data_IF_233114461555
#
_entry.id   IF_233114461555
#
_cell.length_a   1.000
_cell.length_b   1.000
_cell.length_c   1.000
_cell.angle_alpha   90.00
_cell.angle_beta   90.00
_cell.angle_gamma   90.00
#
_symmetry.space_group_name_H-M   'P 1'
#
loop_
_entity.id
_entity.type
_entity.pdbx_description
1 polymer ?
#
# COMPACT_ATOMS: atom_id res chain seq x y z
N UNK A 1 -8.56 -3.39 2.72
CA UNK A 1 -8.18 -3.37 4.86
C UNK A 1 -7.82 -4.35 5.37
N UNK A 2 -6.40 -4.48 6.19
CA UNK A 2 -6.51 -5.79 7.08
C UNK A 2 -7.05 -5.83 8.35
N UNK A 3 -7.51 -7.18 8.46
CA UNK A 3 -8.95 -7.30 9.43
C UNK A 3 -7.59 -8.17 10.43
N UNK A 4 -7.70 -7.80 11.94
CA UNK A 4 -6.99 -8.18 12.51
C UNK A 4 -7.62 -9.28 13.31
N UNK A 5 -9.12 -9.52 13.49
CA UNK A 5 -9.79 -10.32 14.09
C UNK A 5 -9.45 -12.14 12.98
N UNK A 6 -9.43 -11.70 12.08
CA UNK A 6 -9.24 -13.12 11.65
C UNK A 6 -7.72 -13.38 10.82
N UNK A 7 -7.11 -12.19 11.10
CA UNK A 7 -5.32 -12.42 10.21
C UNK A 7 -5.14 -12.29 8.86
N UNK A 8 -6.77 -11.92 7.97
CA UNK A 8 -6.20 -12.23 6.14
C UNK A 8 -6.72 -10.42 6.06
N UNK A 9 -6.29 -10.06 4.71
CA UNK A 9 -6.68 -9.32 4.40
C UNK A 9 -8.47 -8.78 4.02
N UNK A 10 -8.80 -7.94 4.33
CA UNK A 10 -10.80 -8.10 4.11
C UNK A 10 -11.09 -6.83 2.87
N UNK A 11 -11.26 -7.22 1.45
CA UNK A 11 -11.66 -7.06 0.41
C UNK A 11 -13.57 -6.26 1.02
N UNK A 12 -13.24 -4.78 0.44
CA UNK A 12 -14.52 -4.11 0.82
C UNK A 12 -14.86 -4.21 -0.76
N UNK A 13 -15.72 -4.70 -0.69
CA UNK A 13 -16.65 -4.83 -2.17
C UNK A 13 -18.24 -4.25 -2.15
N UNK A 14 -18.73 -4.06 -0.90
CA UNK A 14 -20.22 -3.24 -0.76
C UNK A 14 -19.96 -2.53 0.14
N UNK A 15 -21.07 -1.60 0.44
CA UNK A 15 -21.26 -0.60 1.39
C UNK A 15 -20.80 0.82 1.57
N UNK A 16 -20.70 1.49 2.29
CA UNK A 16 -20.38 2.84 2.07
C UNK A 16 -19.28 3.08 1.72
N UNK A 17 -17.93 4.10 0.89
CA UNK A 17 -17.16 4.25 0.29
C UNK A 17 -16.32 4.92 1.76
N UNK A 18 -17.05 5.63 2.25
CA UNK A 18 -16.68 6.11 3.13
C UNK A 18 -15.91 5.27 4.37
N UNK A 19 -16.66 4.48 4.68
CA UNK A 19 -16.49 2.90 5.40
C UNK A 19 -15.03 2.24 5.37
N UNK A 20 -15.38 2.05 4.02
CA UNK A 20 -13.93 1.58 3.48
C UNK A 20 -12.83 2.20 3.39
N UNK A 21 -13.11 3.17 2.78
CA UNK A 21 -11.61 4.51 2.86
C UNK A 21 -11.29 4.78 4.82
N UNK A 22 -12.29 5.14 5.52
CA UNK A 22 -11.57 4.94 7.23
C UNK A 22 -11.44 3.76 8.10
N UNK A 23 -11.39 2.48 7.07
CA UNK A 23 -10.88 1.04 7.28
C UNK A 23 -9.39 1.34 6.67
N UNK A 24 -8.83 1.53 5.40
CA UNK A 24 -7.68 1.36 4.93
C UNK A 24 -6.80 2.30 5.27
N UNK A 25 -7.37 3.43 5.57
CA UNK A 25 -6.20 4.34 6.47
C UNK A 25 -6.35 4.55 7.89
N UNK A 26 -6.33 3.61 8.47
CA UNK A 26 -6.19 3.58 10.03
C UNK A 26 -5.06 2.75 10.31
N UNK A 27 -3.87 3.85 9.92
CA UNK A 27 -2.51 3.34 10.81
C UNK A 27 -2.24 3.25 11.90
N UNK A 28 -1.87 2.13 12.13
CA UNK A 28 -1.49 1.70 13.95
C UNK A 28 -1.24 2.59 14.46
N UNK A 29 -1.35 3.32 15.51
CA UNK A 29 -0.73 3.96 16.17
C UNK A 29 -1.09 5.74 15.82
N UNK A 30 -1.62 6.04 14.94
CA UNK A 30 -1.89 7.25 13.78
C UNK A 30 -3.42 7.28 14.28
N UNK A 31 -4.23 6.42 13.73
CA UNK A 31 -5.56 6.57 14.34
C UNK A 31 -6.10 5.09 14.38
N UNK A 32 -7.60 4.79 15.50
CA UNK A 32 -8.18 4.07 15.59
C UNK A 32 -8.74 3.43 14.60
N UNK A 33 -8.31 1.60 14.75
CA UNK A 33 -8.95 0.84 13.86
C UNK A 33 -10.28 1.27 14.27
N UNK A 34 -10.95 0.61 12.26
CA UNK A 34 -12.26 0.57 12.29
C UNK A 34 -12.83 -0.98 12.86
N UNK A 35 -13.81 -0.80 12.92
CA UNK A 35 -14.78 -1.92 13.17
C UNK A 35 -16.10 -1.95 12.34
N UNK A 36 -16.22 -3.26 11.93
CA UNK A 36 -17.55 -3.85 11.00
C UNK A 36 -17.57 -5.36 11.45
N UNK A 37 -18.61 -5.48 11.27
CA UNK A 37 -19.37 -6.81 11.81
C UNK A 37 -18.63 -7.68 12.58
N UNK A 38 -18.53 -6.99 13.44
CA UNK A 38 -17.39 -7.69 14.88
C UNK A 38 -15.86 -7.75 14.38
N UNK A 39 -15.58 -7.43 13.25
CA UNK A 39 -14.28 -7.17 12.85
C UNK A 39 -13.44 -6.15 13.08
N UNK A 40 -12.06 -6.37 14.01
CA UNK A 40 -11.42 -4.97 14.11
C UNK A 40 -10.32 -4.61 12.56
N UNK A 41 -10.19 -3.49 12.06
CA UNK A 41 -10.14 -3.25 10.53
C UNK A 41 -8.76 -2.36 10.84
N UNK A 42 -7.57 -2.35 10.71
CA UNK A 42 -6.77 -1.45 9.98
C UNK A 42 -6.60 -0.98 8.73
N UNK A 43 -5.41 -0.59 8.54
CA UNK A 43 -4.55 -0.10 7.53
C UNK A 43 -4.15 -1.51 6.64
N UNK A 44 -4.72 -1.49 5.04
CA UNK A 44 -4.15 -2.71 4.52
C UNK A 44 -2.85 -3.23 4.20
N UNK A 45 -1.61 -1.81 4.52
CA UNK A 45 -0.69 -1.99 4.13
C UNK A 45 0.67 -2.75 5.44
N UNK A 46 -0.36 -3.17 6.31
CA UNK A 46 -0.21 -4.15 7.18
C UNK A 46 -0.14 -5.59 6.89
N UNK A 47 -0.93 -6.04 6.00
CA UNK A 47 -0.93 -7.39 5.89
C UNK A 47 -0.79 -7.60 4.17
N UNK A 48 -1.67 -6.53 3.52
CA UNK A 48 -0.93 -6.56 1.64
C UNK A 48 -0.76 -5.20 1.65
N UNK A 49 0.14 -4.17 1.13
CA UNK A 49 0.47 -3.31 0.75
C UNK A 49 0.49 -3.21 -0.38
N UNK A 50 0.75 -3.91 -1.44
CA UNK A 50 0.66 -3.99 -2.96
C UNK A 50 -0.44 -5.37 -3.22
N UNK A 51 -1.65 -5.08 -3.71
CA UNK A 51 -2.34 -6.43 -3.88
C UNK A 51 -2.38 -6.21 -5.85
N UNK A 52 -1.52 -6.19 -6.19
CA UNK A 52 -1.34 -6.49 -7.46
C UNK A 52 -1.66 -8.15 -8.14
N UNK A 53 -1.67 -9.09 -6.93
CA UNK A 53 -2.21 -10.65 -7.50
C UNK A 53 -3.57 -10.36 -7.17
N UNK A 54 -4.07 -9.54 -6.74
CA UNK A 54 -5.60 -9.67 -5.97
C UNK A 54 -6.23 -8.94 -7.06
N UNK A 55 -5.76 -8.09 -7.95
CA UNK A 55 -5.97 -7.41 -9.34
C UNK A 55 -6.26 -8.48 -10.37
N UNK A 56 -4.82 -9.13 -10.55
CA UNK A 56 -4.26 -10.29 -11.28
C UNK A 56 -5.52 -11.46 -11.42
N UNK A 57 -5.66 -12.10 -10.50
CA UNK A 57 -7.21 -12.67 -9.88
C UNK A 57 -8.83 -12.32 -10.21
N UNK A 58 -8.70 -10.85 -10.30
CA UNK A 58 -10.04 -10.30 -10.86
C UNK A 58 -9.94 -10.29 -12.38
N UNK A 59 -8.87 -10.22 -13.38
CA UNK A 59 -8.44 -10.47 -14.87
C UNK A 59 -9.66 -9.70 -15.43
N UNK A 60 -9.73 -8.11 -15.09
CA UNK A 60 -9.76 -7.44 -15.88
C UNK A 60 -8.98 -6.03 -16.73
N UNK A 61 -8.41 -7.27 -17.21
CA UNK A 61 -6.92 -6.29 -18.18
C UNK A 61 -5.56 -6.15 -17.43
N UNK A 62 -5.00 -5.41 -18.18
CA UNK A 62 -3.66 -4.82 -17.96
C UNK A 62 -3.16 -4.46 -16.69
N UNK A 63 -2.42 -4.89 -15.33
CA UNK A 63 -2.36 -3.93 -14.31
C UNK A 63 -0.96 -3.13 -14.02
N UNK A 64 -1.36 -1.76 -14.18
CA UNK A 64 -0.06 -0.94 -14.33
C UNK A 64 0.09 -0.74 -12.06
N UNK A 65 1.23 -1.14 -11.76
CA UNK A 65 1.54 -0.68 -10.13
C UNK A 65 2.48 0.39 -10.17
N UNK A 66 1.59 0.95 -9.29
CA UNK A 66 2.60 2.24 -8.61
C UNK A 66 3.56 1.73 -7.35
N UNK A 67 4.30 1.69 -7.41
CA UNK A 67 5.01 1.13 -5.88
C UNK A 67 5.72 2.38 -5.46
N UNK A 68 5.31 3.19 -4.16
CA UNK A 68 5.43 4.26 -3.38
C UNK A 68 6.77 3.85 -2.19
N UNK A 69 6.61 2.65 -2.10
CA UNK A 69 7.21 2.31 -0.84
C UNK A 69 8.59 2.43 -1.34
N UNK A 70 9.65 2.70 -2.28
CA UNK A 70 10.59 2.74 -2.28
C UNK A 70 11.83 2.56 -1.68
N UNK A 71 12.05 1.19 -1.15
CA UNK A 71 13.48 1.13 -0.11
C UNK A 71 13.58 1.45 0.83
N UNK A 72 12.46 2.21 1.62
CA UNK A 72 12.51 2.79 3.18
C UNK A 72 13.21 1.54 3.60
N UNK A 73 14.33 1.85 3.98
CA UNK A 73 15.18 1.22 5.37
C UNK A 73 14.93 1.98 6.29
N UNK A 74 14.65 1.86 7.65
CA UNK A 74 15.02 1.84 8.74
C UNK A 74 16.24 1.81 9.56
N UNK A 75 16.95 2.80 9.44
CA UNK A 75 18.25 3.11 9.99
C UNK A 75 18.72 3.08 11.12
N UNK A 76 19.43 2.66 12.55
CA UNK A 76 19.58 2.77 13.83
C UNK A 76 19.81 4.12 14.14
N UNK A 77 20.30 4.86 13.32
CA UNK A 77 19.64 6.46 13.58
C UNK A 77 18.40 7.34 13.48
N UNK A 78 17.35 6.34 12.70
CA UNK A 78 15.73 6.84 13.09
C UNK A 78 15.20 6.76 14.33
N UNK A 79 15.71 5.56 15.25
CA UNK A 79 15.33 5.03 16.10
C UNK A 79 16.14 5.57 17.41
N UNK A 80 17.58 6.19 17.47
CA UNK A 80 17.74 7.02 17.81
C UNK A 80 17.12 7.98 19.06
N UNK A 81 17.18 7.22 20.32
CA UNK A 81 16.87 8.13 21.37
C UNK A 81 17.35 9.75 21.21
N UNK A 82 16.84 11.00 21.85
CA UNK A 82 17.14 12.19 21.87
C UNK A 82 17.91 12.06 22.91
N UNK A 83 19.11 12.35 23.10
CA UNK A 83 19.65 12.64 24.47
C UNK A 83 19.21 13.44 25.67
N UNK A 84 18.63 14.15 25.55
CA UNK A 84 17.61 14.65 26.14
C UNK A 84 15.55 14.98 25.68
N UNK A 85 15.02 14.58 26.74
CA UNK A 85 13.44 15.35 26.55
C UNK A 85 13.40 16.58 26.40
N UNK A 86 14.40 17.43 26.88
CA UNK A 86 14.48 18.80 26.76
C UNK A 86 14.93 19.51 25.25
N UNK A 87 16.20 18.55 24.55
CA UNK A 87 16.44 18.62 23.55
C UNK A 87 15.64 18.46 22.56
N UNK A 88 14.45 17.32 22.87
CA UNK A 88 13.46 16.56 21.70
C UNK A 88 12.31 17.59 21.73
N UNK A 89 12.18 18.00 22.71
CA UNK A 89 11.33 19.63 22.71
C UNK A 89 11.29 20.51 22.07
N UNK A 90 13.00 21.13 22.31
CA UNK A 90 13.21 22.46 21.93
C UNK A 90 13.84 22.05 20.22
N UNK A 91 14.16 20.78 19.91
CA UNK A 91 14.33 20.66 18.25
C UNK A 91 12.80 20.28 17.10
N UNK A 92 12.17 20.48 17.68
CA UNK A 92 10.73 20.06 16.86
C UNK A 92 10.57 19.04 16.51
N UNK A 93 11.67 17.65 17.19
CA UNK A 93 11.00 16.52 16.72
C UNK A 93 9.86 16.08 17.08
N UNK A 94 9.49 16.95 18.19
CA UNK A 94 7.53 16.12 18.51
C UNK A 94 6.59 16.09 17.44
N UNK A 95 7.41 16.53 16.25
CA UNK A 95 6.63 17.36 15.21
C UNK A 95 6.52 16.29 14.17
N UNK A 96 7.35 14.97 14.21
CA UNK A 96 7.75 14.25 13.29
C UNK A 96 6.95 13.19 14.19
N UNK A 97 6.49 12.92 14.82
CA UNK A 97 5.47 12.24 15.44
C UNK A 97 6.90 11.11 16.63
N UNK A 98 6.05 10.22 17.16
CA UNK A 98 6.79 9.38 18.17
C UNK A 98 7.69 8.13 17.49
N UNK A 99 8.70 8.00 17.70
CA UNK A 99 9.54 7.07 16.68
C UNK A 99 8.87 5.58 16.98
N UNK A 100 8.22 5.24 18.20
CA UNK A 100 7.60 3.76 18.18
C UNK A 100 6.76 3.95 17.55
N UNK A 101 5.84 5.25 16.63
CA UNK A 101 4.61 4.87 15.46
C UNK A 101 5.31 4.47 14.37
N UNK A 102 7.09 4.62 13.80
CA UNK A 102 7.11 4.39 12.97
C UNK A 102 7.95 2.79 12.83
N UNK A 103 8.24 2.61 14.00
CA UNK A 103 8.76 1.17 14.41
C UNK A 103 7.43 0.45 14.35
N UNK A 104 5.95 0.55 14.92
CA UNK A 104 5.05 -0.16 14.96
C UNK A 104 4.50 -0.17 13.56
N UNK A 105 4.74 0.50 12.41
CA UNK A 105 4.14 0.29 11.41
C UNK A 105 4.98 -0.63 10.40
N UNK A 106 6.43 -0.35 10.76
CA UNK A 106 7.27 -1.11 10.09
C UNK A 106 7.13 -2.60 10.84
N UNK A 107 7.28 -2.60 12.16
CA UNK A 107 7.28 -4.15 12.28
C UNK A 107 5.98 -4.81 11.97
N UNK A 108 4.54 -3.80 12.17
CA UNK A 108 3.34 -4.58 10.80
C UNK A 108 3.30 -4.32 9.76
N UNK A 109 4.48 -4.23 8.69
CA UNK A 109 4.43 -4.34 7.79
C UNK A 109 5.53 -5.10 6.88
N UNK A 110 6.49 -5.37 7.72
CA UNK A 110 7.69 -6.34 7.16
C UNK A 110 6.94 -7.52 6.74
N UNK A 111 5.96 -8.43 7.29
CA UNK A 111 6.06 -9.49 6.39
C UNK A 111 4.89 -9.30 5.32
N UNK A 112 4.63 -8.10 4.85
CA UNK A 112 4.18 -7.82 3.91
C UNK A 112 5.46 -7.56 2.62
N UNK A 113 6.18 -7.45 3.03
CA UNK A 113 7.86 -7.42 2.23
C UNK A 113 8.05 -8.47 1.49
N UNK A 114 8.00 -9.63 1.94
CA UNK A 114 7.68 -11.10 0.88
C UNK A 114 6.71 -11.41 -0.23
N UNK A 115 5.59 -11.16 -0.02
CA UNK A 115 4.66 -11.16 -0.87
C UNK A 115 4.71 -9.79 -2.05
N UNK A 116 5.00 -8.69 -1.56
CA UNK A 116 5.47 -7.92 -2.20
C UNK A 116 6.70 -8.07 -3.58
N UNK A 117 7.26 -8.92 -3.41
CA UNK A 117 8.34 -9.67 -5.07
C UNK A 117 6.90 -10.11 -5.60
N UNK A 118 6.40 -10.76 -5.25
CA UNK A 118 5.13 -11.80 -5.96
C UNK A 118 4.34 -10.71 -6.47
N UNK A 119 3.77 -9.70 -5.89
CA UNK A 119 2.57 -8.75 -6.41
C UNK A 119 3.48 -7.94 -7.43
N UNK A 120 4.86 -7.54 -7.93
CA UNK A 120 5.78 -6.35 -8.22
C UNK A 120 5.62 -7.58 -9.90
N UNK A 121 5.74 -9.23 -9.76
CA UNK A 121 6.03 -9.82 -11.04
C UNK A 121 4.58 -10.09 -11.38
N UNK A 122 3.35 -9.63 -10.37
CA UNK A 122 2.08 -9.96 -11.04
C UNK A 122 1.61 -8.81 -11.95
N UNK A 123 2.26 -7.81 -12.07
CA UNK A 123 2.03 -6.40 -12.53
C UNK A 123 2.87 -6.28 -14.01
N UNK A 124 1.81 -5.82 -14.70
CA UNK A 124 2.05 -5.48 -16.25
C UNK A 124 3.14 -4.52 -16.76
N UNK A 125 2.84 -3.08 -15.61
CA UNK A 125 3.79 -2.27 -15.74
C UNK A 125 4.16 -1.87 -14.26
N UNK A 126 5.29 -1.88 -13.79
CA UNK A 126 5.72 -1.62 -12.66
C UNK A 126 6.47 -0.22 -12.64
N UNK A 127 5.68 1.16 -11.91
CA UNK A 127 6.16 2.43 -11.78
C UNK A 127 6.72 2.77 -9.98
N UNK A 128 8.01 2.89 -10.24
CA UNK A 128 8.71 2.68 -8.78
C UNK A 128 9.33 4.32 -8.97
N UNK A 129 8.36 5.25 -8.33
CA UNK A 129 8.86 6.68 -7.98
C UNK A 129 9.88 6.90 -6.87
N UNK A 130 10.71 7.89 -7.40
CA UNK A 130 11.66 8.10 -6.04
C UNK A 130 11.37 8.96 -4.85
N UNK A 131 10.30 8.77 -4.26
CA UNK A 131 9.80 9.75 -3.37
C UNK A 131 9.69 8.76 -2.04
N UNK A 132 10.81 8.24 -1.61
CA UNK A 132 11.33 7.65 -0.35
C UNK A 132 11.75 8.68 0.62
N UNK A 133 11.73 10.14 0.44
CA UNK A 133 12.34 11.13 1.46
C UNK A 133 11.03 11.78 1.90
N UNK A 134 9.49 11.82 1.45
CA UNK A 134 8.73 12.38 1.51
C UNK A 134 8.05 11.76 2.89
N UNK A 135 8.11 12.73 3.95
CA UNK A 135 6.87 11.95 5.12
C UNK A 135 5.66 12.17 5.20
N UNK A 136 4.75 11.20 5.91
CA UNK A 136 3.48 11.51 5.91
C UNK A 136 2.34 12.85 6.24
N UNK A 137 3.20 13.56 6.98
CA UNK A 137 3.10 15.37 7.44
C UNK A 137 3.44 16.15 5.74
N UNK A 138 4.24 15.49 5.08
CA UNK A 138 5.32 16.98 4.35
C UNK A 138 4.06 17.09 3.32
N UNK A 139 2.82 18.09 3.55
CA UNK A 139 2.41 18.24 2.69
C UNK A 139 2.89 19.27 1.46
N UNK A 140 4.04 19.64 1.93
CA UNK A 140 5.12 20.79 1.06
C UNK A 140 5.97 20.17 -0.16
N UNK A 141 5.68 18.34 0.23
CA UNK A 141 6.18 17.42 -0.73
C UNK A 141 5.14 16.87 -1.55
N UNK A 142 4.30 17.71 -1.50
CA UNK A 142 3.38 17.61 -2.71
C UNK A 142 3.37 17.76 -4.29
N UNK A 143 4.22 18.83 -4.29
CA UNK A 143 4.06 19.27 -5.78
C UNK A 143 5.31 18.07 -6.95
N UNK A 144 6.55 18.29 -5.76
CA UNK A 144 7.49 17.36 -6.12
C UNK A 144 6.80 15.60 -6.55
N UNK A 145 6.29 15.55 -5.42
CA UNK A 145 5.91 13.85 -5.37
C UNK A 145 5.05 13.74 -7.08
N UNK A 146 3.99 14.52 -7.03
CA UNK A 146 3.65 14.71 -8.05
C UNK A 146 4.08 14.39 -9.07
N UNK A 147 4.79 15.49 -9.47
CA UNK A 147 6.29 15.75 -10.71
C UNK A 147 6.88 14.29 -11.02
N UNK A 148 7.57 13.78 -9.85
CA UNK A 148 8.37 12.30 -9.78
C UNK A 148 7.03 11.05 -10.31
N UNK A 149 6.16 11.10 -9.62
CA UNK A 149 5.15 9.97 -10.50
C UNK A 149 5.23 10.59 -11.62
N UNK A 150 4.58 11.60 -12.24
CA UNK A 150 4.47 11.74 -13.72
C UNK A 150 6.00 11.41 -14.35
N UNK A 151 7.18 11.59 -14.01
CA UNK A 151 8.12 11.37 -14.56
C UNK A 151 8.24 9.34 -14.91
N UNK A 152 8.31 9.18 -12.96
CA UNK A 152 8.52 7.87 -13.46
C UNK A 152 7.49 6.97 -14.37
N UNK A 153 6.44 7.57 -14.43
CA UNK A 153 5.67 6.80 -15.43
C UNK A 153 5.44 6.85 -16.91
N UNK A 154 6.14 7.96 -17.16
CA UNK A 154 6.13 8.09 -18.83
C UNK A 154 7.54 7.59 -19.14
N UNK A 155 8.76 7.17 -18.22
CA UNK A 155 9.71 6.38 -18.48
C UNK A 155 9.66 5.36 -18.23
N UNK A 156 8.01 4.10 -17.36
CA UNK A 156 7.98 3.31 -17.90
C UNK A 156 6.75 3.12 -19.04
N UNK A 157 6.00 4.21 -19.63
CA UNK A 157 5.57 4.06 -20.59
C UNK A 157 6.46 3.78 -21.75
N UNK A 158 8.00 4.42 -22.15
CA UNK A 158 8.61 4.50 -22.72
C UNK A 158 9.44 3.56 -23.26
N UNK A 159 9.75 2.54 -22.08
CA UNK A 159 10.36 1.25 -22.17
C UNK A 159 9.11 -0.09 -23.04
N UNK A 160 7.98 0.38 -22.82
CA UNK A 160 7.19 -0.77 -23.65
C UNK A 160 7.48 -0.91 -25.20
N UNK A 161 7.27 -2.13 -25.49
CA UNK A 161 7.21 -2.63 -26.90
C UNK A 161 6.07 -1.86 -27.80
N UNK A 162 4.95 -2.16 -26.97
CA UNK A 162 3.46 -1.75 -27.62
C UNK A 162 2.64 -1.15 -26.26
N UNK A 163 1.45 -1.01 -26.73
CA UNK A 163 0.71 -0.18 -26.21
C UNK A 163 0.07 -0.85 -25.12
N UNK A 164 -0.20 -0.31 -23.94
CA UNK A 164 -0.69 -0.71 -22.42
C UNK A 164 -1.72 -1.51 -22.48
N UNK A 165 -2.97 -1.31 -23.75
CA UNK A 165 -4.04 -1.97 -24.00
C UNK A 165 -3.53 -3.70 -24.52
N UNK A 166 -2.39 -3.64 -24.89
CA UNK A 166 -1.82 -5.00 -25.97
C UNK A 166 -1.52 -6.14 -24.62
N UNK A 167 -0.88 -5.28 -24.12
CA UNK A 167 0.01 -6.14 -22.83
C UNK A 167 -1.13 -7.43 -22.45
N UNK A 168 -2.03 -7.44 -22.10
CA UNK A 168 -3.11 -8.41 -21.84
C UNK A 168 -4.36 -8.39 -22.88
N UNK A 169 -4.85 -9.04 -23.70
CA UNK A 169 -6.27 -9.22 -24.23
C UNK A 169 -7.10 -9.48 -22.83
N UNK A 170 -7.83 -8.62 -22.77
CA UNK A 170 -9.42 -8.67 -22.22
C UNK A 170 -9.91 -10.44 -22.29
N UNK A 171 -9.86 -11.17 -21.14
CA UNK A 171 -10.39 -12.70 -21.59
C UNK A 171 -12.03 -12.16 -21.71
N UNK A 172 -12.45 -12.91 -22.80
CA UNK A 172 -13.75 -12.93 -23.12
C UNK A 172 -15.37 -13.10 -22.19
N UNK A 173 -16.22 -12.64 -22.92
CA UNK A 173 -17.22 -12.54 -22.12
C UNK A 173 -17.32 -14.44 -21.41
N UNK A 174 -17.12 -15.06 -22.14
CA UNK A 174 -17.23 -17.03 -21.91
C UNK A 174 -16.10 -17.03 -20.69
N UNK A 175 -14.58 -16.85 -21.37
CA UNK A 175 -13.68 -16.65 -20.20
C UNK A 175 -14.53 -16.17 -19.05
N UNK A 176 -14.88 -14.94 -18.94
CA UNK A 176 -14.84 -14.26 -17.57
C UNK A 176 -16.11 -15.13 -17.18
N UNK A 177 -17.01 -15.54 -17.97
CA UNK A 177 -17.81 -16.51 -16.95
C UNK A 177 -17.52 -18.20 -16.47
N UNK A 178 -16.32 -18.40 -17.20
CA UNK A 178 -16.11 -19.93 -17.01
C UNK A 178 -14.93 -19.87 -16.43
N UNK A 179 -14.62 -18.48 -15.45
CA UNK A 179 -13.15 -18.84 -14.30
C UNK A 179 -14.14 -19.11 -13.32
N UNK A 180 -13.82 -20.24 -12.61
CA UNK A 180 -14.12 -20.47 -10.92
C UNK A 180 -14.14 -19.26 -9.84
N UNK A 181 -15.58 -19.00 -9.60
CA UNK A 181 -15.77 -18.15 -8.49
C UNK A 181 -15.06 -18.35 -7.45
N UNK A 182 -13.90 -18.96 -7.57
CA UNK A 182 -12.62 -19.41 -6.40
C UNK A 182 -12.38 -18.09 -5.60
N UNK A 183 -13.20 -17.03 -5.64
CA UNK A 183 -13.05 -15.72 -4.48
C UNK A 183 -13.83 -15.21 -3.32
N UNK A 184 -14.74 -16.87 -3.35
CA UNK A 184 -15.48 -16.90 -2.57
C UNK A 184 -15.14 -17.55 -1.02
N UNK A 185 -13.76 -18.43 -1.55
CA UNK A 185 -13.36 -19.70 -0.48
C UNK A 185 -12.70 -19.21 0.67
N UNK A 186 -12.22 -17.80 0.34
CA UNK A 186 -11.44 -17.29 1.71
C UNK A 186 -12.28 -16.32 2.32
N UNK A 187 -13.86 -16.68 2.18
CA UNK A 187 -14.49 -16.03 3.42
C UNK A 187 -16.09 -16.83 4.03
N UNK A 188 -15.93 -17.90 4.22
CA UNK A 188 -15.90 -19.00 5.01
C UNK A 188 -15.48 -18.85 6.62
#
# INVERSE_FOLDING_TARGET
SSNLTTGAYHMHRRGLLRQALRATISLPGVLPPATEDNNVLVDGAVLKNFPADVMRAAQLGPIVGVDVTGGRSITADDVARPESAWRWLLSGQWRKGPPIVSLLMRAATVSSGRDLLAAREATDVLVTPEVGKVEIRDFAAYEPAVAEGYRAMNEALDKLDRPVQELRRRPSLEERTAAPRMLNAAAG
#
